data_IF_096287473445
#
_entry.id   IF_096287473445
#
_cell.length_a   1.000
_cell.length_b   1.000
_cell.length_c   1.000
_cell.angle_alpha   90.00
_cell.angle_beta   90.00
_cell.angle_gamma   90.00
#
_symmetry.space_group_name_H-M   'P 1'
#
loop_
_entity.id
_entity.type
_entity.pdbx_description
1 polymer ?
#
# COMPACT_ATOMS: atom_id res chain seq x y z
N UNK A 1 -28.39 18.56 65.12
CA UNK A 1 -27.96 17.47 63.98
C UNK A 1 -27.96 17.98 62.55
N UNK A 2 -26.52 18.36 62.19
CA UNK A 2 -26.24 18.69 60.61
C UNK A 2 -25.81 17.13 59.86
N UNK A 3 -27.50 16.73 58.68
CA UNK A 3 -27.12 15.93 57.92
C UNK A 3 -26.28 15.94 57.05
N UNK A 4 -24.95 15.79 56.42
CA UNK A 4 -24.35 15.89 55.48
C UNK A 4 -25.00 15.17 54.46
N UNK A 5 -25.70 15.39 53.40
CA UNK A 5 -25.67 14.46 52.05
C UNK A 5 -24.40 14.28 51.23
N UNK A 6 -23.80 13.49 51.37
CA UNK A 6 -22.98 12.90 50.37
C UNK A 6 -23.43 12.49 49.12
N UNK A 7 -22.55 13.40 48.12
CA UNK A 7 -22.99 13.02 46.71
C UNK A 7 -22.18 12.58 46.10
N UNK A 8 -22.40 10.84 45.92
CA UNK A 8 -21.42 10.40 45.20
C UNK A 8 -22.02 10.67 43.33
N UNK A 9 -20.89 11.15 43.25
CA UNK A 9 -20.39 11.54 41.80
C UNK A 9 -20.20 9.85 40.92
N UNK A 10 -20.93 9.45 40.17
CA UNK A 10 -20.44 8.47 39.63
C UNK A 10 -19.99 8.58 38.19
N UNK A 11 -18.74 8.84 37.75
CA UNK A 11 -18.57 9.12 36.91
C UNK A 11 -18.31 7.67 35.79
N UNK A 12 -19.48 7.45 35.05
CA UNK A 12 -19.30 6.89 33.48
C UNK A 12 -18.37 6.94 32.81
N UNK A 13 -17.46 6.28 32.84
CA UNK A 13 -16.51 6.24 32.13
C UNK A 13 -17.19 5.01 31.14
N UNK A 14 -17.90 6.09 30.05
CA UNK A 14 -18.56 5.07 29.00
C UNK A 14 -17.24 4.09 27.93
N UNK A 15 -16.90 3.35 27.58
CA UNK A 15 -15.94 2.87 26.52
C UNK A 15 -15.41 3.47 25.41
N UNK A 16 -14.19 4.25 26.20
CA UNK A 16 -13.81 5.01 24.52
C UNK A 16 -13.14 3.71 23.52
N UNK A 17 -14.19 3.32 22.86
CA UNK A 17 -13.60 3.11 21.68
C UNK A 17 -12.43 3.59 21.06
N UNK A 18 -11.17 2.69 21.26
CA UNK A 18 -9.89 3.49 20.43
C UNK A 18 -10.24 4.14 18.99
N UNK A 19 -9.66 5.09 18.80
CA UNK A 19 -9.57 5.14 17.29
C UNK A 19 -8.83 4.13 16.73
N UNK A 20 -9.81 3.72 15.43
CA UNK A 20 -8.55 2.88 13.96
C UNK A 20 -7.52 3.80 14.47
N UNK A 21 -6.31 3.73 13.64
CA UNK A 21 -5.09 4.23 13.06
C UNK A 21 -5.02 4.21 11.81
N UNK A 22 -4.57 5.31 10.95
CA UNK A 22 -4.51 5.61 9.27
C UNK A 22 -3.36 4.64 9.50
N UNK A 23 -3.42 4.34 8.05
CA UNK A 23 -2.58 3.62 7.15
C UNK A 23 -2.82 3.69 5.25
N UNK A 24 -1.01 4.13 5.56
CA UNK A 24 -0.93 4.51 4.26
C UNK A 24 0.13 3.60 3.74
N UNK A 25 0.00 3.02 2.28
CA UNK A 25 0.68 1.57 1.63
C UNK A 25 1.15 2.70 0.37
N UNK A 26 2.51 2.86 0.13
CA UNK A 26 2.89 3.29 -0.89
C UNK A 26 3.82 1.87 -1.92
N UNK A 27 3.37 1.74 -3.16
CA UNK A 27 3.69 0.69 -3.79
C UNK A 27 4.62 1.54 -5.04
N UNK A 28 5.99 1.08 -4.92
CA UNK A 28 6.41 1.64 -6.35
C UNK A 28 6.60 -0.14 -6.79
N UNK A 29 5.82 -0.34 -8.27
CA UNK A 29 6.04 -1.53 -8.92
C UNK A 29 7.08 -1.79 -9.46
N UNK A 30 7.71 -2.90 -9.70
CA UNK A 30 9.10 -3.43 -9.88
C UNK A 30 9.98 -2.54 -9.15
N UNK A 31 9.88 -1.81 -8.13
CA UNK A 31 11.35 -0.97 -7.35
C UNK A 31 12.18 -1.73 -6.58
N UNK A 32 12.89 -2.84 -7.11
CA UNK A 32 13.86 -3.36 -6.30
C UNK A 32 15.05 -2.55 -5.85
N UNK A 33 15.63 -3.11 -4.75
CA UNK A 33 16.58 -2.04 -3.91
C UNK A 33 17.22 -1.93 -4.63
N UNK A 34 17.84 -2.68 -6.02
CA UNK A 34 19.01 -1.86 -6.84
C UNK A 34 18.58 -0.37 -7.53
N UNK A 35 17.06 -0.23 -8.11
CA UNK A 35 16.79 0.82 -8.50
C UNK A 35 16.93 2.15 -7.80
N UNK A 36 16.51 2.13 -6.12
CA UNK A 36 16.67 2.73 -5.46
C UNK A 36 18.24 3.68 -4.92
N UNK A 37 19.08 2.40 -5.02
CA UNK A 37 20.70 2.34 -4.97
C UNK A 37 20.63 3.40 -6.42
N UNK A 38 20.82 3.05 -7.34
CA UNK A 38 20.54 3.65 -8.68
C UNK A 38 20.02 4.83 -8.59
N UNK A 39 19.41 5.34 -8.19
CA UNK A 39 19.00 6.33 -8.36
C UNK A 39 19.14 7.39 -7.61
N UNK A 40 20.03 7.22 -6.28
CA UNK A 40 20.47 7.87 -5.65
C UNK A 40 21.84 7.98 -5.55
N UNK A 41 22.49 7.54 -6.31
CA UNK A 41 24.18 7.93 -7.32
C UNK A 41 24.04 9.16 -8.25
N UNK A 42 22.97 9.49 -8.79
CA UNK A 42 22.32 10.19 -9.37
C UNK A 42 21.83 11.77 -8.46
N UNK A 43 20.69 11.60 -7.89
CA UNK A 43 20.24 12.36 -6.92
C UNK A 43 19.42 11.79 -5.71
N UNK A 44 20.06 12.39 -4.50
CA UNK A 44 19.22 11.93 -2.97
C UNK A 44 17.85 11.40 -3.36
N UNK A 45 17.77 10.34 -2.68
CA UNK A 45 16.44 9.73 -2.97
C UNK A 45 15.62 9.43 -1.23
N UNK A 46 14.92 10.30 -1.09
CA UNK A 46 14.35 10.12 0.59
C UNK A 46 13.85 8.61 0.98
N UNK A 47 12.99 8.10 0.29
CA UNK A 47 13.06 6.96 0.60
C UNK A 47 13.83 5.77 1.57
N UNK A 48 15.82 6.31 1.54
CA UNK A 48 16.36 5.50 1.73
C UNK A 48 16.43 6.00 3.06
N UNK A 49 16.23 7.09 3.67
CA UNK A 49 16.33 8.22 4.90
C UNK A 49 15.44 7.51 6.15
N UNK A 50 14.26 7.03 5.42
CA UNK A 50 13.54 6.62 6.40
C UNK A 50 13.49 5.77 7.29
N UNK A 51 13.52 5.78 9.13
CA UNK A 51 13.74 5.13 9.87
C UNK A 51 14.26 3.23 10.11
N UNK A 52 12.75 2.71 9.37
CA UNK A 52 12.50 1.51 9.82
C UNK A 52 12.76 0.81 8.20
N UNK A 53 13.55 -0.07 8.10
CA UNK A 53 13.32 -0.86 6.95
C UNK A 53 13.61 -2.34 7.10
N UNK A 54 13.55 -2.87 5.91
CA UNK A 54 13.24 -4.56 5.88
C UNK A 54 13.20 -5.23 4.90
N UNK A 55 13.24 -6.31 4.67
CA UNK A 55 12.76 -7.17 3.44
C UNK A 55 11.98 -7.92 3.28
N UNK A 56 11.42 -8.18 2.01
CA UNK A 56 9.71 -8.57 1.79
C UNK A 56 10.30 -10.18 0.95
N UNK A 57 9.93 -11.19 1.31
CA UNK A 57 10.06 -12.18 0.29
C UNK A 57 8.48 -12.54 -0.31
N UNK A 58 8.83 -11.89 -2.08
CA UNK A 58 7.37 -12.12 -2.77
C UNK A 58 6.59 -12.78 -3.43
N UNK A 59 7.34 -14.39 -3.27
CA UNK A 59 7.21 -15.54 -4.05
C UNK A 59 5.60 -15.72 -4.72
N UNK A 60 5.17 -16.08 -5.25
CA UNK A 60 3.75 -16.19 -5.52
C UNK A 60 3.08 -17.48 -5.21
N UNK A 61 1.67 -18.24 -4.98
CA UNK A 61 1.43 -19.39 -4.35
C UNK A 61 2.49 -20.71 -5.78
N UNK A 62 2.29 -20.51 -7.01
CA UNK A 62 2.57 -21.05 -7.76
C UNK A 62 4.07 -20.83 -8.63
N UNK A 63 4.75 -19.97 -8.16
CA UNK A 63 5.94 -19.28 -8.91
C UNK A 63 6.94 -18.48 -7.85
N UNK A 64 8.41 -18.94 -8.17
CA UNK A 64 9.51 -18.49 -7.36
C UNK A 64 9.44 -16.62 -7.87
N UNK A 65 9.00 -16.36 -8.92
CA UNK A 65 8.68 -14.97 -9.70
C UNK A 65 7.42 -14.41 -9.92
N UNK A 66 7.30 -13.50 -8.75
CA UNK A 66 6.03 -13.22 -8.81
C UNK A 66 5.14 -12.57 -9.48
N UNK A 67 3.99 -12.14 -9.63
CA UNK A 67 3.55 -10.57 -10.85
C UNK A 67 2.69 -9.99 -9.76
N UNK A 68 2.61 -8.40 -10.41
CA UNK A 68 1.76 -7.06 -9.58
C UNK A 68 0.68 -7.84 -8.85
N UNK A 69 -0.09 -8.89 -10.20
CA UNK A 69 -1.43 -9.02 -9.75
C UNK A 69 -1.24 -10.28 -7.61
N UNK A 70 -0.60 -11.09 -8.15
CA UNK A 70 -0.50 -12.12 -6.84
C UNK A 70 0.32 -11.77 -5.96
N UNK A 71 1.36 -10.45 -5.95
CA UNK A 71 1.77 -9.91 -5.14
C UNK A 71 0.92 -8.99 -4.13
N UNK A 72 0.14 -8.39 -5.01
CA UNK A 72 -0.79 -6.99 -4.46
C UNK A 72 -1.69 -7.45 -4.06
N UNK A 73 -2.28 -8.90 -4.19
CA UNK A 73 -3.15 -9.88 -3.46
C UNK A 73 -2.72 -10.22 -2.01
N UNK A 74 -1.36 -10.89 -2.23
CA UNK A 74 -1.00 -11.25 -0.95
C UNK A 74 -0.76 -9.52 0.57
N UNK A 75 -0.50 -8.77 -0.28
CA UNK A 75 -0.81 -7.35 0.55
C UNK A 75 -2.58 -7.11 0.65
N UNK A 76 -3.29 -7.39 -0.35
CA UNK A 76 -4.54 -6.97 0.18
C UNK A 76 -5.13 -8.00 1.00
N UNK A 77 -5.29 -9.22 0.58
CA UNK A 77 -5.72 -10.45 1.45
C UNK A 77 -4.90 -10.85 2.57
N UNK A 78 -3.69 -11.04 2.45
CA UNK A 78 -2.37 -11.69 3.45
C UNK A 78 -2.31 -13.00 3.01
N UNK A 79 -2.72 -13.56 1.44
CA UNK A 79 -2.82 -14.98 1.60
C UNK A 79 -1.92 -14.42 0.23
N UNK A 80 -1.45 -15.64 -0.27
CA UNK A 80 -0.47 -16.37 -1.13
C UNK A 80 -1.62 -16.55 -2.49
N UNK A 81 -1.33 -16.20 -3.58
CA UNK A 81 -2.27 -16.60 -4.50
C UNK A 81 -1.53 -17.01 -6.12
N UNK A 82 -2.38 -17.14 -6.93
CA UNK A 82 -1.58 -17.69 -8.15
C UNK A 82 -1.12 -16.77 -8.95
N UNK A 83 0.03 -16.00 -9.71
CA UNK A 83 0.14 -15.67 -10.83
C UNK A 83 -1.18 -15.04 -11.54
N UNK A 84 -1.36 -13.76 -12.07
CA UNK A 84 -2.25 -13.40 -12.52
C UNK A 84 -4.16 -13.36 -11.90
N UNK A 85 -3.89 -13.78 -10.46
CA UNK A 85 -5.26 -13.58 -9.91
C UNK A 85 -5.05 -12.33 -9.38
N UNK A 86 -6.21 -11.57 -9.07
CA UNK A 86 -6.77 -10.56 -8.52
C UNK A 86 -7.70 -10.77 -7.43
N UNK A 87 -7.66 -10.60 -5.74
CA UNK A 87 -8.56 -10.79 -4.86
C UNK A 87 -9.14 -12.54 -5.01
N UNK A 88 -8.13 -12.95 -4.78
CA UNK A 88 -8.90 -14.92 -5.45
C UNK A 88 -7.46 -15.61 -4.95
N UNK A 89 -8.14 -16.51 -3.95
CA UNK A 89 -7.26 -17.48 -3.97
C UNK A 89 -6.66 -18.61 -4.69
N UNK A 90 -6.13 -19.45 -4.66
CA UNK A 90 -5.51 -20.42 -5.40
C UNK A 90 -6.50 -21.38 -6.04
N UNK A 91 -7.33 -21.75 -5.34
CA UNK A 91 -8.31 -22.50 -5.67
C UNK A 91 -10.00 -21.74 -5.72
N UNK A 92 -9.62 -20.22 -6.48
CA UNK A 92 -10.43 -19.28 -7.50
C UNK A 92 -11.68 -18.60 -6.08
N UNK A 93 -11.45 -19.25 -4.75
CA UNK A 93 -12.65 -17.81 -3.75
C UNK A 93 -11.68 -17.16 -3.95
N UNK A 94 -13.00 -16.11 -3.45
CA UNK A 94 -12.74 -14.48 -3.23
C UNK A 94 -12.20 -14.74 -1.86
N UNK A 95 -11.12 -13.98 -1.66
CA UNK A 95 -10.62 -13.24 -0.54
C UNK A 95 -11.16 -11.54 -0.52
N UNK A 96 -11.25 -11.95 0.87
CA UNK A 96 -11.72 -10.24 1.62
C UNK A 96 -10.85 -9.51 1.40
N UNK A 97 -10.67 -8.01 1.12
CA UNK A 97 -9.46 -7.30 0.79
C UNK A 97 -10.05 -6.56 2.38
N UNK A 98 -8.42 -6.01 2.72
CA UNK A 98 -8.15 -5.04 3.69
C UNK A 98 -9.40 -3.34 3.21
N UNK A 99 -8.99 -3.88 1.96
CA UNK A 99 -9.90 -1.95 1.32
C UNK A 99 -11.26 -2.34 1.50
N UNK A 100 -11.36 -3.50 0.87
CA UNK A 100 -13.44 -3.65 1.36
C UNK A 100 -14.03 -4.36 3.11
N UNK A 101 -12.99 -4.64 3.78
CA UNK A 101 -12.85 -4.70 4.91
C UNK A 101 -13.37 -3.57 5.67
N UNK A 102 -12.41 -2.37 5.68
CA UNK A 102 -12.32 -1.20 5.64
C UNK A 102 -13.56 -0.57 5.33
N UNK A 103 -14.46 -0.81 4.60
CA UNK A 103 -15.85 -0.16 3.83
C UNK A 103 -16.46 -0.88 4.79
N UNK A 104 -16.14 -2.17 5.03
CA UNK A 104 -17.60 -2.84 6.03
C UNK A 104 -17.77 -2.30 7.29
N UNK A 105 -15.96 -1.61 7.69
CA UNK A 105 -15.95 -1.11 9.03
C UNK A 105 -16.42 0.65 9.05
N UNK A 106 -16.37 0.90 8.03
CA UNK A 106 -16.67 2.64 7.87
C UNK A 106 -15.84 3.11 8.30
N UNK A 107 -14.60 2.69 7.82
CA UNK A 107 -13.01 3.23 7.62
C UNK A 107 -12.95 3.94 5.99
N UNK A 108 -12.69 5.54 5.98
CA UNK A 108 -12.48 5.77 4.63
C UNK A 108 -11.47 4.73 3.98
N UNK A 109 -11.79 4.82 2.50
CA UNK A 109 -10.80 4.37 1.65
C UNK A 109 -10.55 4.59 0.48
N UNK A 110 -8.94 5.38 -0.06
CA UNK A 110 -8.52 6.14 -0.99
C UNK A 110 -7.78 5.03 -1.69
N UNK A 111 -7.49 4.62 -2.92
CA UNK A 111 -6.89 4.47 -3.86
C UNK A 111 -6.70 5.17 -5.07
N UNK A 112 -4.92 5.26 -5.64
CA UNK A 112 -4.28 6.33 -6.64
C UNK A 112 -3.23 5.53 -7.00
N UNK A 113 -3.43 5.29 -8.39
CA UNK A 113 -2.36 4.47 -9.11
C UNK A 113 -1.66 5.69 -10.35
N UNK A 114 -0.39 5.37 -10.86
CA UNK A 114 -0.36 6.38 -12.18
C UNK A 114 -0.37 4.98 -13.26
N UNK A 115 -0.87 3.75 -13.44
CA UNK A 115 -1.23 3.04 -14.11
C UNK A 115 -2.62 2.66 -14.86
N UNK A 116 -2.58 2.34 -15.62
CA UNK A 116 -3.86 2.32 -16.11
C UNK A 116 -5.09 1.98 -15.27
N UNK A 117 -6.45 2.24 -16.10
CA UNK A 117 -7.53 1.98 -15.18
C UNK A 117 -8.14 0.89 -14.30
N UNK A 118 -7.37 -0.48 -15.25
CA UNK A 118 -7.57 -1.96 -15.02
C UNK A 118 -6.17 -2.43 -14.48
N UNK A 119 -4.75 -1.61 -13.86
CA UNK A 119 -3.90 -1.81 -13.59
C UNK A 119 -4.21 -2.74 -12.41
N UNK A 120 -3.20 -3.47 -12.29
CA UNK A 120 -3.27 -4.93 -11.18
C UNK A 120 -3.25 -4.98 -9.91
N UNK A 121 -1.99 -3.77 -9.83
CA UNK A 121 -2.04 -3.63 -8.03
C UNK A 121 -3.05 -2.68 -7.77
N UNK A 122 -3.67 -1.65 -8.58
CA UNK A 122 -4.44 -0.55 -7.54
C UNK A 122 -6.14 -2.26 -7.37
N UNK A 123 -6.13 -2.86 -8.49
CA UNK A 123 -7.39 -3.54 -8.99
C UNK A 123 -7.42 -4.69 -7.79
N UNK A 124 -6.07 -5.24 -7.21
CA UNK A 124 -6.02 -6.31 -6.55
C UNK A 124 -6.65 -5.96 -4.93
N UNK A 125 -6.84 -4.88 -4.64
CA UNK A 125 -7.86 -4.33 -3.80
C UNK A 125 -9.11 -4.14 -3.47
N UNK A 126 -9.64 -4.25 -5.03
CA UNK A 126 -11.47 -4.07 -4.80
C UNK A 126 -11.70 -5.24 -6.06
N UNK A 127 -11.49 -5.83 -6.61
CA UNK A 127 -11.48 -6.67 -7.78
C UNK A 127 -11.01 -8.29 -7.39
N UNK A 128 -11.95 -9.33 -7.70
CA UNK A 128 -12.17 -10.61 -7.87
C UNK A 128 -11.76 -11.46 -8.97
N UNK A 129 -11.19 -11.54 -9.59
CA UNK A 129 -10.89 -12.47 -11.15
C UNK A 129 -9.18 -13.05 -11.11
N UNK A 130 -9.51 -14.03 -11.98
CA UNK A 130 -8.27 -15.02 -12.51
C UNK A 130 -7.66 -14.78 -13.30
N UNK A 131 -7.78 -13.92 -14.10
CA UNK A 131 -6.83 -13.06 -14.88
C UNK A 131 -6.97 -11.79 -15.41
N UNK A 132 -5.93 -11.09 -15.00
CA UNK A 132 -5.65 -9.34 -14.56
C UNK A 132 -5.78 -8.78 -15.95
N UNK A 133 -5.42 -9.87 -16.77
CA UNK A 133 -6.32 -8.84 -18.63
C UNK A 133 -7.89 -8.94 -18.64
N UNK A 134 -8.63 -9.38 -18.03
CA UNK A 134 -9.90 -9.35 -18.03
C UNK A 134 -10.43 -7.64 -17.76
N UNK A 135 -9.82 -6.90 -18.35
CA UNK A 135 -10.30 -5.33 -18.50
C UNK A 135 -11.62 -5.14 -18.43
N UNK A 136 -12.68 -5.90 -18.85
CA UNK A 136 -14.10 -5.56 -18.62
C UNK A 136 -14.61 -6.13 -17.14
N UNK A 137 -14.04 -6.99 -16.43
CA UNK A 137 -14.60 -7.62 -15.56
C UNK A 137 -14.11 -6.65 -14.26
N UNK A 138 -13.02 -6.30 -14.27
CA UNK A 138 -12.08 -5.16 -13.39
C UNK A 138 -13.10 -4.12 -13.34
N UNK A 139 -12.83 -3.59 -14.65
CA UNK A 139 -13.85 -1.91 -14.54
C UNK A 139 -15.11 -2.45 -14.11
N UNK A 140 -15.94 -3.37 -13.94
CA UNK A 140 -16.98 -3.67 -13.70
C UNK A 140 -16.79 -3.59 -12.24
N UNK A 141 -15.79 -4.10 -11.16
CA UNK A 141 -15.37 -4.20 -9.77
C UNK A 141 -15.16 -2.66 -9.60
N UNK A 142 -14.68 -2.22 -10.23
CA UNK A 142 -14.23 -0.52 -10.24
C UNK A 142 -15.20 0.46 -10.24
N UNK A 143 -16.19 0.08 -10.73
CA UNK A 143 -17.41 0.70 -10.81
C UNK A 143 -18.36 0.59 -9.98
N UNK A 144 -18.35 -0.02 -9.26
CA UNK A 144 -19.23 -0.67 -7.93
C UNK A 144 -18.25 -0.25 -6.67
N UNK A 145 -16.97 -0.30 -6.83
CA UNK A 145 -15.75 -0.23 -5.60
C UNK A 145 -16.20 1.29 -5.67
N UNK A 146 -15.97 2.28 -6.32
CA UNK A 146 -15.94 3.75 -7.03
C UNK A 146 -17.37 4.44 -5.71
N UNK A 147 -18.42 3.36 -5.59
CA UNK A 147 -19.52 4.22 -4.79
C UNK A 147 -19.37 4.36 -3.40
N UNK A 148 -17.88 3.68 -2.67
CA UNK A 148 -17.80 3.56 -1.67
C UNK A 148 -16.55 4.28 -1.57
N UNK A 149 -15.47 3.74 -2.26
CA UNK A 149 -14.05 4.20 -2.64
C UNK A 149 -13.75 5.35 -3.04
N UNK A 150 -12.88 6.25 -2.68
CA UNK A 150 -11.90 7.00 -3.98
C UNK A 150 -11.37 6.88 -4.87
N UNK A 151 -11.04 6.05 -6.02
CA UNK A 151 -10.33 5.52 -6.58
C UNK A 151 -10.24 6.59 -7.81
N UNK A 152 -8.63 6.95 -7.82
CA UNK A 152 -8.23 7.82 -9.04
C UNK A 152 -7.24 7.03 -9.51
N UNK A 153 -7.60 6.32 -10.92
CA UNK A 153 -6.73 5.42 -11.32
C UNK A 153 -6.86 6.04 -13.37
N UNK A 154 -6.09 6.12 -14.14
CA UNK A 154 -4.79 6.74 -13.36
C UNK A 154 -4.59 8.10 -12.87
N UNK A 155 -4.07 8.61 -12.16
CA UNK A 155 -3.70 9.71 -11.33
C UNK A 155 -2.12 10.14 -11.96
N UNK A 156 -2.26 11.70 -12.72
CA UNK A 156 -1.12 11.92 -13.35
C UNK A 156 -0.05 12.31 -12.43
N UNK A 157 0.12 12.34 -11.15
CA UNK A 157 1.00 12.47 -10.22
C UNK A 157 0.74 12.41 -8.79
N UNK A 158 1.24 11.72 -7.68
CA UNK A 158 0.84 12.02 -6.42
C UNK A 158 0.70 13.28 -5.53
N UNK A 159 -0.21 14.32 -5.47
CA UNK A 159 0.32 15.76 -4.58
C UNK A 159 -0.37 15.58 -3.21
N UNK A 160 0.38 16.43 -2.36
CA UNK A 160 -0.61 17.00 -1.23
C UNK A 160 -1.94 17.18 -0.79
N UNK A 161 -2.38 17.27 -2.21
CA UNK A 161 -3.94 18.00 -2.85
C UNK A 161 -4.38 16.45 -2.19
N UNK A 162 -3.79 15.34 -2.91
CA UNK A 162 -4.56 13.81 -2.67
C UNK A 162 -4.71 13.75 -1.34
N UNK A 163 -3.65 13.92 -0.16
CA UNK A 163 -3.36 13.16 1.13
C UNK A 163 -4.67 14.81 1.82
N UNK A 164 -4.87 15.70 1.49
CA UNK A 164 -5.88 16.43 1.97
C UNK A 164 -7.18 15.83 1.47
N UNK A 165 -7.50 15.71 0.74
CA UNK A 165 -8.92 14.74 0.30
C UNK A 165 -8.96 13.38 1.06
N UNK A 166 -8.03 12.85 1.42
CA UNK A 166 -8.30 11.76 2.02
C UNK A 166 -8.48 11.71 3.76
N UNK A 167 -7.59 13.03 4.11
CA UNK A 167 -7.84 13.58 5.43
C UNK A 167 -9.47 14.28 5.70
N UNK A 168 -10.13 14.71 4.53
CA UNK A 168 -11.11 15.31 4.81
C UNK A 168 -12.29 13.81 4.36
N UNK A 169 -11.99 13.15 3.65
CA UNK A 169 -12.98 11.79 4.06
C UNK A 169 -12.93 10.59 5.36
N UNK A 170 -12.11 10.90 5.87
CA UNK A 170 -11.47 10.36 7.03
C UNK A 170 -12.72 10.73 8.25
N UNK A 171 -12.38 12.46 7.98
CA UNK A 171 -13.32 13.23 9.48
C UNK A 171 -14.70 12.93 9.18
N UNK A 172 -15.52 12.25 7.91
CA UNK A 172 -16.42 12.02 7.87
C UNK A 172 -16.77 10.74 8.16
N UNK A 173 -15.80 9.42 8.39
CA UNK A 173 -15.94 8.17 8.72
C UNK A 173 -16.21 8.17 10.00
N UNK A 174 -17.37 7.23 10.46
CA UNK A 174 -18.07 6.50 12.18
C UNK A 174 -16.14 6.14 12.81
N UNK A 175 -15.47 5.90 11.82
CA UNK A 175 -14.26 5.50 12.39
C UNK A 175 -12.81 6.76 12.62
N UNK A 176 -13.31 8.12 11.56
CA UNK A 176 -12.03 8.92 11.60
C UNK A 176 -11.02 8.28 11.39
N UNK A 177 -10.67 7.09 10.47
CA UNK A 177 -9.41 6.81 9.84
C UNK A 177 -9.76 6.47 8.38
N UNK A 178 -8.59 6.49 8.55
CA UNK A 178 -8.38 5.72 6.58
C UNK A 178 -7.68 4.39 6.53
N UNK A 179 -7.64 4.12 5.38
CA UNK A 179 -6.86 3.13 4.44
C UNK A 179 -6.21 3.81 3.26
N UNK A 180 -4.97 4.19 2.92
CA UNK A 180 -4.58 4.47 1.55
C UNK A 180 -3.65 3.61 0.54
N UNK A 181 -3.83 3.47 -0.25
CA UNK A 181 -3.07 2.47 -1.43
C UNK A 181 -2.33 4.02 -2.51
N UNK A 182 -1.54 4.06 -2.73
CA UNK A 182 -0.66 4.88 -3.74
C UNK A 182 0.50 4.06 -4.41
N UNK A 183 0.45 4.11 -5.58
CA UNK A 183 1.23 3.22 -6.75
C UNK A 183 1.71 3.91 -7.58
N UNK A 184 3.21 3.87 -7.49
CA UNK A 184 4.08 4.74 -9.12
C UNK A 184 4.37 3.31 -10.11
N UNK A 185 3.47 3.11 -11.00
CA UNK A 185 3.64 1.93 -11.67
C UNK A 185 4.56 2.21 -12.76
N UNK A 186 5.08 2.77 -13.06
CA UNK A 186 6.01 3.12 -14.19
C UNK A 186 7.33 2.97 -13.99
N UNK A 187 7.51 2.62 -12.58
CA UNK A 187 9.42 2.05 -12.40
C UNK A 187 9.03 0.88 -13.10
N UNK A 188 8.16 -0.04 -12.98
CA UNK A 188 8.14 -1.45 -13.43
C UNK A 188 7.97 -1.43 -15.43
N UNK A 189 7.16 -0.53 -15.60
CA UNK A 189 7.19 -0.29 -17.15
C UNK A 189 8.24 0.27 -17.86
N UNK A 190 8.94 0.84 -17.11
CA UNK A 190 10.27 1.50 -17.93
C UNK A 190 11.65 0.51 -17.37
N UNK A 191 11.62 -0.50 -16.26
CA UNK A 191 12.68 -1.65 -16.12
C UNK A 191 12.06 -2.58 -17.39
N UNK A 192 11.04 -2.88 -17.35
CA UNK A 192 10.76 -3.63 -18.66
C UNK A 192 11.77 -3.29 -19.95
N UNK A 193 11.18 -2.30 -20.28
CA UNK A 193 11.60 -1.75 -21.36
C UNK A 193 13.51 -1.09 -21.07
N UNK A 194 13.88 -1.53 -20.44
CA UNK A 194 15.25 -1.15 -20.13
C UNK A 194 15.28 0.32 -20.30
N UNK A 195 14.92 1.17 -19.81
CA UNK A 195 14.54 2.89 -19.81
C UNK A 195 15.14 3.27 -18.60
N UNK A 196 16.31 3.06 -17.89
CA UNK A 196 16.96 3.66 -16.97
C UNK A 196 16.68 4.56 -16.57
N UNK A 197 16.71 5.70 -17.71
CA UNK A 197 16.66 7.10 -17.04
C UNK A 197 15.16 7.77 -17.38
N UNK A 198 14.08 6.92 -17.38
CA UNK A 198 12.75 6.93 -17.41
C UNK A 198 12.16 6.47 -16.22
N UNK A 199 12.96 5.34 -15.75
CA UNK A 199 12.48 4.00 -14.28
C UNK A 199 13.04 5.47 -13.43
N UNK A 200 14.06 5.67 -13.53
CA UNK A 200 14.81 7.25 -12.74
C UNK A 200 13.98 8.36 -12.47
N UNK A 201 13.30 8.81 -13.31
CA UNK A 201 12.57 10.29 -13.57
C UNK A 201 11.22 9.31 -12.50
N UNK A 202 10.68 8.77 -13.44
CA UNK A 202 9.42 7.89 -12.50
C UNK A 202 9.47 7.90 -10.87
N UNK A 203 10.76 7.24 -10.63
CA UNK A 203 11.03 6.50 -8.88
C UNK A 203 11.20 7.89 -8.13
N UNK A 204 11.84 9.17 -8.54
CA UNK A 204 12.11 10.45 -8.02
C UNK A 204 10.49 11.23 -8.10
N UNK A 205 9.61 10.91 -8.86
CA UNK A 205 8.38 10.86 -8.79
C UNK A 205 7.85 10.76 -7.82
N UNK A 206 7.87 9.61 -7.14
CA UNK A 206 7.07 8.70 -6.37
C UNK A 206 7.81 8.60 -5.50
N UNK A 207 9.44 9.20 -4.95
CA UNK A 207 10.11 9.44 -4.09
C UNK A 207 9.45 11.07 -3.23
N UNK A 208 9.06 11.71 -4.21
CA UNK A 208 8.22 13.19 -3.84
C UNK A 208 7.02 12.62 -2.97
N UNK A 209 6.18 12.01 -3.63
CA UNK A 209 5.21 11.76 -3.36
C UNK A 209 5.26 11.24 -1.91
N UNK A 210 6.34 9.70 -1.53
CA UNK A 210 6.92 10.04 -0.49
C UNK A 210 6.89 10.72 0.98
N UNK A 211 7.96 11.82 0.24
CA UNK A 211 8.39 12.96 0.79
C UNK A 211 7.02 13.29 1.37
N UNK A 212 5.83 13.52 0.47
CA UNK A 212 4.55 14.46 0.93
C UNK A 212 3.97 13.90 2.20
N UNK A 213 3.98 12.29 1.63
CA UNK A 213 2.90 11.52 2.71
C UNK A 213 3.99 11.30 4.45
N UNK A 214 5.51 11.61 4.09
CA UNK A 214 5.91 11.49 5.66
C UNK A 214 5.54 13.25 6.32
N UNK A 215 5.76 14.25 5.08
CA UNK A 215 4.80 15.70 5.80
C UNK A 215 3.70 15.58 6.54
N UNK A 216 2.73 14.78 5.33
CA UNK A 216 1.35 14.44 6.41
C UNK A 216 1.37 13.49 7.19
N UNK A 217 2.36 12.84 7.90
CA UNK A 217 2.41 11.44 8.93
C UNK A 217 2.73 12.41 9.93
N UNK A 218 3.62 13.65 9.52
CA UNK A 218 4.47 14.05 10.48
C UNK A 218 3.15 14.95 11.56
N UNK A 219 2.57 15.55 10.77
CA UNK A 219 1.16 16.49 11.05
C UNK A 219 -0.14 15.80 11.62
N UNK A 220 -0.07 14.67 11.22
CA UNK A 220 -0.55 13.79 11.78
C UNK A 220 -0.27 12.20 12.24
N UNK A 221 0.19 12.12 13.23
CA UNK A 221 0.80 11.38 14.20
C UNK A 221 0.19 9.93 14.62
N UNK A 222 -1.45 9.68 14.70
CA UNK A 222 -1.89 8.60 14.48
C UNK A 222 -2.02 7.68 12.89
N UNK A 223 -1.04 7.97 11.93
CA UNK A 223 -0.74 7.78 10.46
C UNK A 223 0.49 6.66 11.03
N UNK A 224 0.52 5.36 10.08
CA UNK A 224 1.69 4.80 9.56
C UNK A 224 2.02 4.86 8.38
N UNK A 225 2.98 4.95 7.89
CA UNK A 225 3.37 4.85 6.24
C UNK A 225 4.27 3.66 5.97
N UNK A 226 4.02 2.89 5.08
CA UNK A 226 4.72 1.65 4.89
C UNK A 226 4.95 2.03 2.86
N UNK A 227 6.19 2.09 2.38
CA UNK A 227 7.09 2.16 1.21
C UNK A 227 7.41 0.82 1.39
N UNK A 228 6.91 0.57 -0.21
CA UNK A 228 7.86 -1.26 -0.05
C UNK A 228 7.58 -1.23 -1.89
N UNK A 229 7.69 -2.62 -2.78
CA UNK A 229 7.71 -2.62 -3.92
C UNK A 229 7.17 -4.10 -3.81
N UNK A 230 6.36 -4.43 -4.58
CA UNK A 230 5.60 -5.91 -4.98
C UNK A 230 6.58 -6.89 -5.59
N UNK A 231 7.94 -6.89 -6.10
CA UNK A 231 9.08 -7.22 -7.07
C UNK A 231 9.72 -6.32 -7.44
N UNK A 232 11.07 -7.03 -8.07
CA UNK A 232 11.51 -6.59 -8.74
C UNK A 232 11.52 -6.73 -10.14
N UNK A 233 12.22 -5.68 -11.15
CA UNK A 233 12.03 -5.68 -12.02
C UNK A 233 13.37 -5.26 -13.20
N UNK A 234 13.81 -6.27 -14.02
CA UNK A 234 14.87 -5.82 -15.04
C UNK A 234 16.22 -6.34 -14.35
N UNK A 235 16.47 -7.23 -13.74
CA UNK A 235 17.56 -7.62 -12.67
C UNK A 235 18.50 -6.01 -12.57
N UNK A 236 18.07 -5.71 -12.09
CA UNK A 236 18.77 -4.35 -12.02
C UNK A 236 20.33 -4.55 -11.08
N UNK A 237 21.66 -4.69 -11.82
CA UNK A 237 22.73 -4.88 -11.06
C UNK A 237 23.10 -3.70 -10.24
N UNK A 238 23.97 -3.77 -9.38
CA UNK A 238 24.88 -2.72 -8.31
C UNK A 238 25.24 -1.79 -9.43
N UNK A 239 26.03 -2.20 -10.73
CA UNK A 239 26.43 -1.00 -11.76
C UNK A 239 25.36 -0.65 -12.60
N UNK A 240 23.85 -0.29 -12.06
CA UNK A 240 22.90 0.14 -13.05
C UNK A 240 22.89 -0.10 -14.00
N UNK A 241 22.91 -1.81 -14.43
CA UNK A 241 22.49 -2.22 -15.45
C UNK A 241 21.24 -3.05 -15.50
N UNK A 242 20.60 -2.93 -16.41
CA UNK A 242 19.38 -4.19 -16.42
C UNK A 242 20.00 -5.36 -17.17
N UNK A 243 19.58 -6.84 -16.72
CA UNK A 243 19.93 -7.62 -17.11
C UNK A 243 18.84 -8.77 -18.01
N UNK A 244 17.88 -8.24 -17.40
CA UNK A 244 16.18 -8.93 -17.93
C UNK A 244 15.37 -7.81 -18.22
N UNK A 245 14.56 -8.21 -19.31
CA UNK A 245 13.14 -7.91 -19.62
C UNK A 245 12.01 -8.28 -18.29
N UNK A 246 12.56 -8.98 -17.67
CA UNK A 246 11.48 -9.68 -16.59
C UNK A 246 11.54 -9.51 -15.13
N UNK A 247 10.60 -9.48 -14.51
CA UNK A 247 10.77 -9.55 -12.77
C UNK A 247 11.58 -10.47 -12.48
N UNK A 248 11.73 -10.24 -11.21
CA UNK A 248 13.12 -12.03 -10.92
C UNK A 248 13.07 -11.65 -9.69
N UNK A 249 13.47 -13.21 -8.89
CA UNK A 249 12.71 -13.22 -7.57
C UNK A 249 13.53 -12.97 -6.46
N UNK A 250 14.60 -11.36 -6.65
CA UNK A 250 14.97 -10.76 -5.67
C UNK A 250 13.75 -10.09 -4.51
N UNK A 251 14.16 -9.93 -3.58
CA UNK A 251 13.66 -9.53 -2.20
C UNK A 251 13.50 -7.89 -2.46
N UNK A 252 12.52 -7.62 -2.41
CA UNK A 252 12.32 -6.10 -2.03
C UNK A 252 12.53 -5.18 -0.43
N UNK A 253 12.70 -4.03 -0.59
CA UNK A 253 12.78 -3.54 0.45
C UNK A 253 12.18 -2.62 0.70
N UNK A 254 11.37 -2.59 2.27
CA UNK A 254 10.22 -2.15 3.15
C UNK A 254 10.77 -1.02 3.57
N UNK A 255 10.13 -0.24 3.95
CA UNK A 255 10.36 0.99 4.61
C UNK A 255 9.34 1.84 5.18
N UNK A 256 9.00 2.73 6.64
CA UNK A 256 7.96 2.79 7.28
C UNK A 256 8.39 3.32 7.84
N UNK A 257 7.46 4.64 8.63
CA UNK A 257 7.80 5.92 9.40
C UNK A 257 5.98 5.93 9.78
N UNK A 258 6.17 6.57 10.95
CA UNK A 258 5.00 6.85 11.75
C UNK A 258 4.30 5.91 12.85
N UNK A 259 3.43 5.79 13.71
CA UNK A 259 2.88 5.50 15.04
C UNK A 259 3.37 3.78 15.17
N UNK A 260 3.09 3.15 14.13
CA UNK A 260 3.21 1.71 14.28
C UNK A 260 4.60 1.17 13.15
N UNK A 261 5.38 2.47 12.67
CA UNK A 261 6.76 1.66 11.83
C UNK A 261 7.81 0.78 12.16
N UNK A 262 7.75 0.45 13.72
CA UNK A 262 8.46 -0.71 14.17
C UNK A 262 8.26 -1.88 13.72
N UNK A 263 7.35 -1.86 13.38
CA UNK A 263 6.32 -3.72 12.83
C UNK A 263 7.06 -3.90 11.64
N UNK A 264 7.32 -3.25 10.82
CA UNK A 264 8.01 -3.38 9.41
C UNK A 264 9.90 -3.87 9.06
N UNK A 265 9.67 -4.03 10.48
CA UNK A 265 11.38 -4.17 10.53
C UNK A 265 11.70 -5.54 10.26
N UNK A 266 12.86 -6.08 9.99
CA UNK A 266 13.65 -7.16 9.74
C UNK A 266 12.95 -7.70 8.35
N UNK A 267 13.37 -9.00 8.20
CA UNK A 267 12.57 -9.80 7.19
C UNK A 267 10.98 -10.33 7.13
N UNK A 268 10.62 -10.75 6.25
CA UNK A 268 9.09 -10.86 6.44
C UNK A 268 8.63 -11.44 4.81
N UNK A 269 7.45 -12.55 5.30
CA UNK A 269 6.99 -12.46 4.02
C UNK A 269 5.86 -11.42 3.21
N UNK A 270 5.37 -11.51 2.16
CA UNK A 270 4.48 -10.25 1.74
C UNK A 270 3.08 -9.98 2.47
N UNK A 271 2.53 -11.49 2.66
CA UNK A 271 1.89 -11.69 3.51
C UNK A 271 1.26 -11.19 5.23
N UNK A 272 2.28 -11.25 5.62
CA UNK A 272 2.71 -10.38 6.92
C UNK A 272 2.24 -8.57 6.49
N UNK A 273 2.30 -8.13 5.77
CA UNK A 273 2.33 -6.55 5.79
C UNK A 273 0.57 -6.63 5.79
N UNK A 274 -0.15 -7.56 5.07
CA UNK A 274 -1.50 -7.49 5.25
C UNK A 274 -1.53 -7.03 7.07
N UNK A 275 -1.20 -8.45 7.22
CA UNK A 275 -1.99 -8.81 9.03
C UNK A 275 -1.20 -7.51 10.09
N UNK A 276 -0.35 -7.24 9.20
CA UNK A 276 0.49 -5.87 10.19
C UNK A 276 -0.37 -4.50 10.02
N UNK A 277 -1.00 -4.16 9.08
CA UNK A 277 -1.90 -3.18 8.51
C UNK A 277 -3.42 -3.41 8.82
N UNK A 278 -3.55 -4.67 8.87
CA UNK A 278 -5.24 -5.26 9.89
C UNK A 278 -4.99 -4.38 11.40
N UNK A 279 -3.73 -5.39 11.83
CA UNK A 279 -3.93 -4.90 13.22
C UNK A 279 -3.66 -3.58 13.61
N UNK A 280 -3.12 -2.91 12.58
CA UNK A 280 -3.07 -1.08 12.86
C UNK A 280 -4.41 -0.28 12.77
N UNK A 281 -5.00 -0.96 11.52
CA UNK A 281 -7.07 -0.57 11.19
C UNK A 281 -7.75 -0.94 11.99
N UNK A 282 -7.55 -2.14 12.39
CA UNK A 282 -8.58 -2.87 13.05
C UNK A 282 -8.62 -3.25 14.79
N UNK A 283 -7.89 -2.43 15.36
CA UNK A 283 -7.05 -2.61 16.50
C UNK A 283 -8.23 -2.93 17.44
N UNK A 284 -8.55 -4.45 18.00
CA UNK A 284 -9.59 -4.99 18.76
C UNK A 284 -9.40 -4.22 20.58
#
# INVERSE_FOLDING_TARGET
MKKFLLLCFLMFFGPTFANADNVILMIGDGMGTNHLRCAHQSKPVYILSLPISGMIYTRSANAEVTDSAASATAYSCGQKTNNGYLGKLPNQEDCLTIAEEAIQKNIAVGIYSTDYSTGATPSAFYAHVIDRRNNEEIEGYKQKASQNMDIIVPVSHISESVFKKLKKLSETSDKKAFFALFEGAKIDTNSHAGKFNEMKEELYDFDLAVMNAVDFVYKNPDTTLIVLADHETGGLTDTCQFTTEKHTSSDVSVYAYGKHAKLFAGEQDNTEIYKKMHSILFQQ
#
